data_IF_362806613514
#
_entry.id   IF_362806613514
#
_cell.length_a   1.000
_cell.length_b   1.000
_cell.length_c   1.000
_cell.angle_alpha   90.00
_cell.angle_beta   90.00
_cell.angle_gamma   90.00
#
_symmetry.space_group_name_H-M   'P 1'
#
loop_
_entity.id
_entity.type
_entity.pdbx_description
1 polymer ?
#
# COMPACT_ATOMS: atom_id res chain seq x y z
N UNK A 1 19.39 -11.81 2.15
CA UNK A 1 19.26 -13.15 2.47
C UNK A 1 19.28 -14.13 3.80
N UNK A 2 20.16 -13.98 5.03
CA UNK A 2 20.29 -14.12 6.09
C UNK A 2 19.00 -13.74 7.26
N UNK A 3 18.27 -12.78 6.64
CA UNK A 3 17.06 -12.82 7.34
C UNK A 3 15.58 -13.06 6.94
N UNK A 4 15.50 -13.84 5.74
CA UNK A 4 14.73 -14.98 5.60
C UNK A 4 15.03 -16.52 6.30
N UNK A 5 16.63 -16.83 6.54
CA UNK A 5 16.49 -17.74 7.50
C UNK A 5 16.24 -17.73 8.81
N UNK A 6 16.53 -16.64 9.39
CA UNK A 6 15.96 -16.31 10.89
C UNK A 6 14.53 -16.30 11.32
N UNK A 7 13.24 -15.94 10.24
CA UNK A 7 12.09 -15.74 10.04
C UNK A 7 11.29 -17.38 9.53
N UNK A 8 12.00 -18.18 8.77
CA UNK A 8 11.39 -19.00 8.40
C UNK A 8 11.63 -19.64 10.13
N UNK A 9 12.19 -19.55 10.87
CA UNK A 9 12.90 -20.42 11.94
C UNK A 9 12.07 -19.96 12.73
N UNK A 10 11.54 -18.30 13.22
CA UNK A 10 10.07 -18.10 14.02
C UNK A 10 9.02 -18.73 13.60
N UNK A 11 8.90 -18.74 12.34
CA UNK A 11 7.57 -19.36 11.69
C UNK A 11 7.17 -21.05 12.32
N UNK A 12 8.35 -21.80 12.11
CA UNK A 12 8.42 -22.98 12.34
C UNK A 12 8.56 -22.91 13.96
N UNK A 13 8.69 -22.43 14.41
CA UNK A 13 8.21 -22.07 16.38
C UNK A 13 7.44 -22.08 16.77
N UNK A 14 6.52 -20.88 15.98
CA UNK A 14 5.41 -20.32 16.36
C UNK A 14 4.32 -21.85 16.05
N UNK A 15 4.51 -22.35 14.73
CA UNK A 15 3.70 -23.64 14.50
C UNK A 15 3.51 -24.78 15.51
N UNK A 16 4.93 -24.90 15.78
CA UNK A 16 5.29 -25.97 16.77
C UNK A 16 4.44 -25.52 18.15
N UNK A 17 4.52 -24.74 18.62
CA UNK A 17 3.92 -23.80 20.05
C UNK A 17 2.34 -23.86 19.87
N UNK A 18 2.00 -23.93 18.54
CA UNK A 18 0.51 -24.13 18.64
C UNK A 18 -0.31 -25.11 18.42
N UNK A 19 0.34 -26.52 18.62
CA UNK A 19 -0.26 -27.43 17.87
C UNK A 19 -0.85 -28.41 19.04
N UNK A 20 -0.88 -27.68 19.88
CA UNK A 20 -2.28 -28.39 21.22
C UNK A 20 -3.52 -28.10 20.78
N UNK A 21 -4.40 -28.63 21.17
CA UNK A 21 -5.77 -29.04 21.17
C UNK A 21 -7.02 -27.97 19.92
N UNK A 22 -7.83 -28.51 19.66
CA UNK A 22 -9.26 -28.47 18.81
C UNK A 22 -9.13 -27.46 17.90
N UNK A 23 -8.91 -26.13 18.26
CA UNK A 23 -8.94 -25.04 16.95
C UNK A 23 -8.33 -24.91 15.68
N UNK A 24 -7.88 -25.73 15.45
CA UNK A 24 -6.94 -25.82 15.00
C UNK A 24 -6.95 -25.50 13.43
N UNK A 25 -8.56 -25.48 12.77
CA UNK A 25 -9.10 -24.82 11.80
C UNK A 25 -9.22 -23.13 12.02
N UNK A 26 -10.40 -22.64 12.81
CA UNK A 26 -9.86 -21.36 12.42
C UNK A 26 -8.73 -20.78 12.79
N UNK A 27 -7.51 -21.33 13.69
CA UNK A 27 -6.77 -20.87 13.57
C UNK A 27 -5.68 -20.44 12.36
N UNK A 28 -5.35 -21.76 11.93
CA UNK A 28 -4.77 -21.65 10.63
C UNK A 28 -5.56 -20.86 9.54
N UNK A 29 -6.88 -20.81 9.71
CA UNK A 29 -6.72 -19.55 8.40
C UNK A 29 -6.76 -18.24 8.68
N UNK A 30 -6.90 -17.78 10.30
CA UNK A 30 -6.03 -16.42 10.97
C UNK A 30 -4.72 -16.33 10.77
N UNK A 31 -4.09 -17.69 10.90
CA UNK A 31 -3.15 -17.22 10.73
C UNK A 31 -2.70 -17.32 9.20
N UNK A 32 -2.56 -17.77 8.30
CA UNK A 32 -2.51 -18.07 7.07
C UNK A 32 -3.40 -16.14 6.33
N UNK A 33 -4.01 -15.89 7.21
CA UNK A 33 -4.39 -14.69 6.34
C UNK A 33 -3.36 -13.46 6.94
N UNK A 34 -2.86 -13.75 7.61
CA UNK A 34 -1.63 -12.76 8.46
C UNK A 34 -0.70 -12.68 8.07
N UNK A 35 -0.13 -14.53 7.76
CA UNK A 35 0.78 -14.61 6.43
C UNK A 35 0.49 -13.86 5.25
N UNK A 36 -0.58 -14.11 4.61
CA UNK A 36 -0.71 -13.90 3.26
C UNK A 36 -0.26 -12.54 3.44
N UNK A 37 -1.06 -11.79 4.18
CA UNK A 37 -0.85 -10.19 4.52
C UNK A 37 0.67 -9.44 4.49
N UNK A 38 1.11 -10.43 5.46
CA UNK A 38 2.75 -10.14 5.40
C UNK A 38 3.33 -10.49 4.17
N UNK A 39 3.30 -11.71 3.72
CA UNK A 39 4.11 -11.70 2.23
C UNK A 39 3.76 -10.91 1.13
N UNK A 40 2.55 -10.80 1.25
CA UNK A 40 2.04 -9.26 0.20
C UNK A 40 3.53 -8.07 0.51
N UNK A 41 3.29 -7.69 1.87
CA UNK A 41 4.48 -6.96 2.04
C UNK A 41 5.69 -6.96 2.08
N UNK A 42 5.88 -7.99 2.15
CA UNK A 42 7.59 -8.24 1.73
C UNK A 42 7.88 -8.60 0.07
N UNK A 43 7.10 -9.22 -0.82
CA UNK A 43 6.94 -9.38 -2.01
C UNK A 43 6.53 -8.07 -3.28
N UNK A 44 6.54 -7.09 -2.41
CA UNK A 44 6.22 -6.02 -2.77
C UNK A 44 6.56 -5.09 -4.30
N UNK A 45 6.74 -5.73 -5.36
CA UNK A 45 7.33 -5.49 -6.55
C UNK A 45 6.90 -4.12 -7.20
N UNK A 46 5.60 -4.00 -6.14
CA UNK A 46 4.19 -2.47 -6.58
C UNK A 46 5.85 -0.46 -6.98
N UNK A 47 5.60 -0.20 -7.77
CA UNK A 47 5.96 0.68 -7.76
C UNK A 47 6.21 1.67 -6.57
N UNK A 48 7.64 2.83 -6.66
CA UNK A 48 7.50 2.91 -5.61
C UNK A 48 6.59 4.56 -5.42
N UNK A 49 5.73 5.00 -4.75
CA UNK A 49 5.36 6.21 -4.79
C UNK A 49 5.31 7.21 -3.35
N UNK A 50 5.24 7.70 -3.58
CA UNK A 50 5.60 9.04 -3.30
C UNK A 50 4.25 9.83 -2.15
N UNK A 51 4.33 10.61 -1.10
CA UNK A 51 3.15 11.16 -0.62
C UNK A 51 3.60 12.08 -0.08
N UNK A 52 2.95 13.55 -0.59
CA UNK A 52 3.45 14.82 -0.42
C UNK A 52 2.02 15.56 0.36
N UNK A 53 1.83 16.54 1.10
CA UNK A 53 0.82 17.28 1.60
C UNK A 53 1.69 18.27 1.06
N UNK A 54 0.59 19.47 0.61
CA UNK A 54 0.83 20.65 -0.25
C UNK A 54 -1.00 21.70 0.28
N UNK A 55 -0.56 22.07 1.25
CA UNK A 55 -2.00 23.30 1.77
C UNK A 55 -2.60 22.08 1.98
N UNK A 56 -3.95 22.10 1.61
CA UNK A 56 -5.30 21.81 2.24
C UNK A 56 -5.75 20.33 1.29
N UNK A 57 -4.48 20.03 0.30
CA UNK A 57 -4.56 18.70 -0.52
C UNK A 57 -3.25 17.36 -0.07
N UNK A 58 -3.72 16.52 -0.05
CA UNK A 58 -2.79 15.42 -0.10
C UNK A 58 -2.50 14.59 -1.45
N UNK A 59 -1.24 14.79 -2.32
CA UNK A 59 -1.44 13.97 -3.21
C UNK A 59 0.05 13.13 -3.18
N UNK A 60 -0.78 11.56 -3.80
CA UNK A 60 0.36 10.70 -4.19
C UNK A 60 0.33 10.35 -5.48
N UNK A 61 1.93 10.39 -5.47
CA UNK A 61 2.03 10.26 -7.09
C UNK A 61 3.41 9.22 -6.98
N UNK A 62 3.55 8.27 -8.48
CA UNK A 62 4.60 7.47 -8.65
C UNK A 62 4.61 6.71 -9.80
N UNK A 63 5.56 6.84 -10.14
CA UNK A 63 5.92 5.89 -12.07
C UNK A 63 5.48 4.56 -12.09
N UNK A 64 4.22 4.46 -12.91
CA UNK A 64 4.21 3.04 -12.91
C UNK A 64 3.69 3.23 -15.02
N UNK A 65 4.65 2.68 -15.54
CA UNK A 65 4.65 2.75 -16.73
C UNK A 65 3.45 1.84 -17.55
N UNK A 66 3.51 2.21 -18.48
CA UNK A 66 2.28 1.56 -20.17
C UNK A 66 0.81 0.88 -19.27
N UNK A 67 0.34 1.92 -18.54
CA UNK A 67 -0.94 1.44 -18.04
C UNK A 67 -1.98 1.75 -19.38
N UNK A 68 -2.83 0.82 -19.77
CA UNK A 68 -3.14 0.80 -21.28
C UNK A 68 -4.47 0.97 -21.24
N UNK A 69 -5.33 1.33 -19.66
CA UNK A 69 -6.75 1.17 -19.61
C UNK A 69 -7.13 1.80 -18.73
N UNK A 70 -8.27 2.73 -18.36
CA UNK A 70 -8.44 3.35 -17.09
C UNK A 70 -9.23 2.48 -16.25
N UNK A 71 -9.70 1.05 -16.60
CA UNK A 71 -10.72 0.54 -15.40
C UNK A 71 -9.55 -0.86 -15.01
N UNK A 72 -8.06 -0.54 -15.67
CA UNK A 72 -6.84 -1.09 -15.17
C UNK A 72 -6.42 -0.88 -13.70
N UNK A 73 -6.60 0.64 -13.65
CA UNK A 73 -6.62 1.33 -12.39
C UNK A 73 -7.57 1.21 -11.61
N UNK A 74 -7.46 0.87 -10.16
CA UNK A 74 -8.55 1.10 -8.83
C UNK A 74 -8.03 1.91 -7.85
N UNK A 75 -8.95 2.77 -7.63
CA UNK A 75 -8.25 3.66 -6.23
C UNK A 75 -9.55 3.67 -5.63
N UNK A 76 -9.39 2.87 -4.16
CA UNK A 76 -10.48 3.29 -3.24
C UNK A 76 -9.51 4.08 -1.89
N UNK A 77 -10.97 4.78 -0.49
CA UNK A 77 -9.64 5.53 0.04
C UNK A 77 -11.21 4.94 1.56
N UNK A 78 -10.21 3.90 2.09
CA UNK A 78 -11.09 3.50 3.07
C UNK A 78 -10.57 4.62 4.23
N UNK A 79 -11.72 4.77 5.37
CA UNK A 79 -11.78 5.45 6.35
C UNK A 79 -10.98 6.60 6.39
N UNK A 80 -11.41 7.63 5.17
CA UNK A 80 -10.75 8.68 5.16
C UNK A 80 -9.03 9.00 5.20
N UNK A 81 -8.27 7.78 5.00
CA UNK A 81 -6.87 8.14 5.37
C UNK A 81 -5.92 6.63 4.90
N UNK A 82 -6.83 5.83 4.28
CA UNK A 82 -6.14 4.47 3.70
C UNK A 82 -6.81 4.59 2.57
N UNK A 83 -5.44 4.48 1.69
CA UNK A 83 -5.56 4.86 0.02
C UNK A 83 -5.19 3.30 -0.14
N UNK A 84 -5.97 2.39 -1.35
CA UNK A 84 -5.65 1.02 -1.55
C UNK A 84 -5.66 1.24 -3.39
N UNK A 85 -4.51 1.24 -3.89
CA UNK A 85 -4.37 1.24 -4.99
C UNK A 85 -4.47 -0.43 -5.45
N UNK A 86 -5.10 -0.72 -6.46
CA UNK A 86 -5.18 -1.93 -7.54
C UNK A 86 -4.48 -1.49 -9.09
N UNK A 87 -4.07 -2.04 -9.26
CA UNK A 87 -3.41 -1.77 -10.84
C UNK A 87 -2.91 -2.98 -11.69
N UNK A 88 -3.16 -3.12 -12.80
CA UNK A 88 -2.76 -3.74 -13.72
C UNK A 88 -1.78 -3.14 -14.54
N UNK A 89 -0.76 -3.37 -15.31
CA UNK A 89 0.27 -2.66 -15.83
C UNK A 89 1.19 -3.54 -16.91
N UNK A 90 2.02 -3.07 -17.70
CA UNK A 90 2.80 -3.54 -18.82
C UNK A 90 4.26 -2.79 -18.42
N UNK A 91 5.71 -3.93 -18.19
CA UNK A 91 6.91 -3.87 -18.63
C UNK A 91 7.06 -3.66 -19.83
N UNK A 92 8.30 -3.28 -19.96
CA UNK A 92 8.79 -3.11 -21.55
C UNK A 92 10.10 -3.98 -21.84
N UNK A 93 10.51 -4.58 -22.40
CA UNK A 93 11.40 -5.29 -22.33
C UNK A 93 13.01 -4.67 -22.87
N UNK A 94 14.09 -5.20 -23.33
CA UNK A 94 15.68 -4.06 -23.69
C UNK A 94 15.34 -3.66 -25.23
N UNK A 95 14.05 -3.99 -25.68
CA UNK A 95 14.14 -3.13 -27.07
C UNK A 95 12.80 -2.74 -26.43
N UNK A 96 12.14 -1.89 -26.26
CA UNK A 96 11.04 -1.24 -25.92
C UNK A 96 9.83 -1.65 -26.28
N UNK A 97 9.66 -3.17 -26.51
CA UNK A 97 8.31 -3.83 -26.85
C UNK A 97 7.49 -4.14 -25.19
N UNK A 98 6.19 -4.20 -25.28
CA UNK A 98 5.79 -4.46 -24.41
C UNK A 98 5.63 -5.92 -24.13
N UNK A 99 5.94 -6.00 -22.52
CA UNK A 99 5.58 -7.50 -22.79
C UNK A 99 4.58 -8.01 -22.57
N UNK A 100 4.31 -9.52 -22.87
CA UNK A 100 2.84 -9.96 -23.35
C UNK A 100 2.10 -10.70 -22.41
N UNK A 101 2.59 -10.53 -20.95
CA UNK A 101 1.67 -10.36 -19.46
C UNK A 101 1.99 -9.49 -18.83
N UNK A 102 0.92 -8.63 -18.59
CA UNK A 102 0.29 -7.45 -17.63
C UNK A 102 1.10 -8.25 -15.90
N UNK A 103 1.71 -6.97 -15.68
CA UNK A 103 1.92 -7.39 -14.13
C UNK A 103 0.77 -6.73 -13.33
N UNK A 104 0.45 -6.99 -12.28
CA UNK A 104 -0.33 -6.82 -11.57
C UNK A 104 0.23 -6.16 -10.04
N UNK A 105 -0.18 -5.01 -9.05
CA UNK A 105 -0.01 -4.74 -7.67
C UNK A 105 -1.02 -4.57 -7.25
N UNK A 106 -0.57 -4.50 -6.06
CA UNK A 106 -1.71 -3.90 -4.88
C UNK A 106 -1.32 -2.99 -3.56
N UNK A 107 -1.28 -2.04 -3.27
CA UNK A 107 -0.36 -0.89 -2.61
C UNK A 107 -1.63 -0.43 -1.62
N UNK A 108 -1.13 -0.56 -0.44
CA UNK A 108 -1.88 0.44 0.59
C UNK A 108 -0.86 1.28 1.16
N UNK A 109 -1.53 2.73 0.63
CA UNK A 109 -1.08 4.02 1.51
C UNK A 109 -1.53 4.94 2.71
N UNK A 110 -1.21 4.73 4.03
CA UNK A 110 -1.56 5.58 4.84
C UNK A 110 -1.54 7.02 4.78
N UNK A 111 -2.39 7.69 4.54
CA UNK A 111 -2.42 9.06 4.17
C UNK A 111 -2.01 9.78 5.60
N UNK A 112 -0.81 10.95 5.52
CA UNK A 112 -0.70 11.49 6.66
C UNK A 112 -1.34 12.63 7.89
N UNK A 113 -2.89 12.27 7.21
CA UNK A 113 -4.02 13.09 7.09
C UNK A 113 -5.09 12.84 6.57
N UNK A 114 -6.55 12.66 7.27
CA UNK A 114 -7.48 12.71 7.01
C UNK A 114 -7.78 13.44 5.81
N UNK A 115 -8.75 12.76 4.83
CA UNK A 115 -8.90 13.28 3.39
C UNK A 115 -10.48 13.37 2.95
N UNK A 116 -11.42 14.53 2.32
CA UNK A 116 -12.32 14.45 1.61
C UNK A 116 -12.89 13.57 0.41
N UNK A 117 -13.16 12.56 1.12
CA UNK A 117 -13.34 11.53 -0.57
C UNK A 117 -14.41 11.59 -2.16
N UNK A 118 -14.96 12.97 -1.36
CA UNK A 118 -15.91 13.39 -2.71
C UNK A 118 -14.45 14.13 -3.60
N UNK A 119 -13.61 14.65 -2.69
CA UNK A 119 -12.54 15.30 -3.55
C UNK A 119 -11.24 14.78 -4.14
N UNK A 120 -11.81 12.98 -4.28
CA UNK A 120 -10.32 12.44 -5.06
C UNK A 120 -10.51 12.36 -6.60
N UNK A 121 -9.65 12.54 -6.90
CA UNK A 121 -9.07 12.38 -8.06
C UNK A 121 -8.06 11.88 -8.69
N UNK A 122 -7.72 11.03 -10.03
CA UNK A 122 -7.31 10.39 -10.29
C UNK A 122 -6.44 10.53 -11.52
N UNK A 123 -5.79 11.09 -12.06
CA UNK A 123 -4.91 11.30 -13.38
C UNK A 123 -3.21 10.34 -13.34
N UNK A 124 -4.26 9.62 -14.57
CA UNK A 124 -2.70 9.32 -15.05
C UNK A 124 -2.48 9.69 -16.58
N UNK A 125 -0.94 10.16 -16.52
CA UNK A 125 -0.53 10.84 -17.77
C UNK A 125 1.27 10.38 -17.92
N UNK A 126 1.40 10.04 -19.26
CA UNK A 126 2.93 9.53 -19.40
C UNK A 126 3.80 8.64 -18.48
N UNK A 127 2.95 7.96 -18.26
CA UNK A 127 3.55 6.56 -17.66
C UNK A 127 3.80 7.54 -15.68
N UNK A 128 2.90 8.51 -15.68
CA UNK A 128 2.71 8.35 -13.96
C UNK A 128 1.67 8.93 -13.19
N UNK A 129 1.04 8.33 -12.42
CA UNK A 129 -0.22 7.87 -11.91
C UNK A 129 0.11 9.23 -10.84
N UNK A 130 -0.77 10.15 -10.84
CA UNK A 130 -1.46 11.10 -9.22
C UNK A 130 -2.87 10.58 -9.08
N UNK A 131 -2.83 10.75 -7.63
CA UNK A 131 -3.87 10.80 -7.01
C UNK A 131 -3.92 11.66 -6.13
N UNK A 132 -5.47 12.71 -5.98
CA UNK A 132 -5.12 13.92 -5.31
C UNK A 132 -6.56 14.08 -4.60
N UNK A 133 -6.47 14.57 -2.76
CA UNK A 133 -7.85 14.64 -2.16
C UNK A 133 -7.38 15.71 -1.22
N UNK A 134 -8.47 16.59 -1.68
CA UNK A 134 -8.56 17.83 -0.17
C UNK A 134 -8.38 17.43 1.10
N UNK A 135 -8.24 17.76 1.91
CA UNK A 135 -8.16 17.33 3.47
C UNK A 135 -9.36 17.22 4.21
N UNK A 136 -10.01 16.96 4.80
CA UNK A 136 -11.16 16.72 5.87
C UNK A 136 -11.21 17.35 6.84
N UNK A 137 -11.55 19.07 6.56
CA UNK A 137 -11.90 19.89 7.87
C UNK A 137 -11.12 21.05 8.06
N UNK A 138 -11.01 22.34 8.18
CA UNK A 138 -9.53 22.81 8.09
C UNK A 138 -8.84 22.63 9.08
N UNK A 139 -7.65 23.44 8.76
CA UNK A 139 -6.09 23.33 9.14
C UNK A 139 -6.20 24.01 10.55
N UNK A 140 -6.64 23.12 11.58
CA UNK A 140 -6.50 23.69 13.28
C UNK A 140 -4.82 23.29 13.49
N UNK A 141 -4.39 24.19 13.13
CA UNK A 141 -2.63 24.28 13.62
C UNK A 141 -2.52 24.15 15.47
N UNK A 142 -1.93 23.07 15.79
CA UNK A 142 -1.59 23.15 17.65
C UNK A 142 -0.47 23.33 17.70
N UNK A 143 0.10 24.62 18.28
CA UNK A 143 1.05 24.12 18.56
C UNK A 143 1.45 23.93 20.29
N UNK A 144 2.05 22.70 20.60
CA UNK A 144 2.43 22.24 21.83
C UNK A 144 3.88 22.82 22.40
N UNK A 145 3.99 22.93 23.27
CA UNK A 145 5.45 23.85 23.68
C UNK A 145 5.81 22.33 25.00
N UNK A 146 7.35 21.96 24.49
CA UNK A 146 7.71 20.57 25.20
C UNK A 146 8.04 21.87 26.58
N UNK A 147 7.77 20.42 27.55
CA UNK A 147 8.19 21.37 29.01
C UNK A 147 8.96 19.59 28.93
N UNK A 148 10.65 20.17 29.65
CA UNK A 148 11.40 19.49 30.28
C UNK A 148 11.11 19.14 31.64
N UNK A 149 11.25 18.18 31.99
CA UNK A 149 10.70 17.69 33.91
C UNK A 149 12.38 17.49 34.53
N UNK A 150 13.14 18.36 35.57
CA UNK A 150 14.37 18.25 35.85
C UNK A 150 13.98 16.86 36.52
#
# INVERSE_FOLDING_TARGET
MDDFKKMISQIISLHKQFSSSADRDQIRQFTLRQLADMADTFMDNSPDMEVHTYKDEVIVSGVIPNILNPQDISVTLDCNILLIIECRWYQSDETGNLESKPDEFKKKIELPCSVNPETLSVTYQKGMLWISAKKAGGTSTRTAKVQFLD
#
